data_IF_430368858732
#
_entry.id   IF_430368858732
#
_cell.length_a   1.000
_cell.length_b   1.000
_cell.length_c   1.000
_cell.angle_alpha   90.00
_cell.angle_beta   90.00
_cell.angle_gamma   90.00
#
_symmetry.space_group_name_H-M   'P 1'
#
loop_
_entity.id
_entity.type
_entity.pdbx_description
1 polymer ?
#
# COMPACT_ATOMS: atom_id res chain seq x y z
N UNK A 1 21.28 -10.45 -6.19
CA UNK A 1 21.45 -9.44 -5.04
C UNK A 1 23.31 -9.17 -4.74
N UNK A 2 23.80 -10.48 -3.43
CA UNK A 2 24.63 -9.69 -2.70
C UNK A 2 26.07 -10.00 -4.07
N UNK A 3 26.20 -10.88 -5.04
CA UNK A 3 27.02 -10.90 -5.94
C UNK A 3 27.32 -9.49 -6.62
N UNK A 4 26.17 -8.75 -7.39
CA UNK A 4 26.23 -7.86 -7.72
C UNK A 4 26.64 -6.28 -7.22
N UNK A 5 26.37 -6.55 -5.86
CA UNK A 5 26.23 -5.59 -4.54
C UNK A 5 27.99 -5.69 -4.73
N UNK A 6 28.44 -6.60 -4.60
CA UNK A 6 30.14 -7.09 -4.14
C UNK A 6 30.80 -6.69 -4.85
N UNK A 7 30.27 -6.88 -6.76
CA UNK A 7 31.51 -7.18 -7.61
C UNK A 7 30.90 -6.06 -8.52
N UNK A 8 30.33 -5.35 -8.60
CA UNK A 8 29.56 -4.13 -9.61
C UNK A 8 29.26 -3.09 -8.57
N UNK A 9 29.10 -2.83 -7.80
CA UNK A 9 28.86 -1.06 -6.89
C UNK A 9 30.24 -1.25 -5.88
N UNK A 10 30.53 -1.94 -5.34
CA UNK A 10 31.94 -1.72 -4.53
C UNK A 10 33.32 -1.07 -5.11
N UNK A 11 33.01 -2.25 -6.56
CA UNK A 11 34.46 -1.96 -7.35
C UNK A 11 34.46 -0.67 -8.03
N UNK A 12 33.55 0.33 -8.17
CA UNK A 12 32.97 1.39 -8.93
C UNK A 12 32.57 2.62 -7.88
N UNK A 13 33.00 2.48 -6.78
CA UNK A 13 32.85 3.38 -5.83
C UNK A 13 31.61 4.15 -5.98
N UNK A 14 30.54 3.62 -6.22
CA UNK A 14 28.98 4.17 -6.45
C UNK A 14 28.33 4.57 -5.28
N UNK A 15 27.75 6.30 -5.50
CA UNK A 15 27.95 6.83 -4.70
C UNK A 15 26.25 7.05 -4.41
N UNK A 16 25.57 6.20 -5.36
CA UNK A 16 24.00 6.27 -4.74
C UNK A 16 23.49 5.14 -5.93
N UNK A 17 22.14 4.09 -5.53
CA UNK A 17 21.55 3.53 -6.17
C UNK A 17 20.46 4.20 -6.30
N UNK A 18 19.88 3.63 -7.89
CA UNK A 18 18.76 4.24 -8.15
C UNK A 18 18.13 2.74 -8.46
N UNK A 19 16.98 2.77 -7.58
CA UNK A 19 16.18 1.42 -7.67
C UNK A 19 14.61 1.32 -8.07
N UNK A 20 14.78 0.99 -9.02
CA UNK A 20 12.85 1.55 -9.68
C UNK A 20 12.35 0.50 -10.30
N UNK A 21 11.26 -0.18 -10.17
CA UNK A 21 10.02 -1.05 -10.38
C UNK A 21 8.98 -0.52 -11.05
N UNK A 22 8.83 -1.19 -12.20
CA UNK A 22 7.87 -0.90 -13.51
C UNK A 22 6.42 -1.62 -13.03
N UNK A 23 6.90 -2.79 -12.39
CA UNK A 23 5.41 -4.30 -12.02
C UNK A 23 5.17 -4.41 -10.70
N UNK A 24 4.02 -4.39 -10.61
CA UNK A 24 3.25 -4.35 -9.12
C UNK A 24 3.05 -5.85 -9.45
N UNK A 25 3.85 -7.00 -8.66
CA UNK A 25 3.47 -8.17 -8.22
C UNK A 25 3.76 -8.00 -6.45
N UNK A 26 2.75 -8.07 -5.64
CA UNK A 26 2.82 -8.44 -4.39
C UNK A 26 2.80 -9.50 -4.30
N UNK A 27 4.18 -9.81 -3.45
CA UNK A 27 4.57 -11.27 -3.37
C UNK A 27 6.01 -11.46 -3.56
N UNK A 28 7.03 -12.28 -3.62
CA UNK A 28 8.19 -12.41 -3.33
C UNK A 28 9.29 -12.00 -3.80
N UNK A 29 8.95 -10.72 -5.02
CA UNK A 29 9.58 -9.85 -5.22
C UNK A 29 9.67 -8.84 -3.91
N UNK A 30 8.57 -8.43 -3.51
CA UNK A 30 8.74 -7.34 -2.26
C UNK A 30 9.44 -8.13 -1.43
N UNK A 31 9.94 -8.99 -0.79
CA UNK A 31 11.02 -9.75 0.05
C UNK A 31 12.17 -9.71 -0.64
N UNK A 32 12.30 -9.43 -1.97
CA UNK A 32 13.93 -9.03 -2.71
C UNK A 32 14.31 -8.15 -2.68
N UNK A 33 13.01 -7.13 -2.56
CA UNK A 33 13.68 -5.70 -2.65
C UNK A 33 13.78 -5.31 -1.48
N UNK A 34 13.25 -5.57 -0.28
CA UNK A 34 13.81 -5.51 0.87
C UNK A 34 14.77 -6.19 1.24
N UNK A 35 15.01 -6.70 0.74
CA UNK A 35 16.54 -7.49 1.35
C UNK A 35 17.57 -7.04 0.70
N UNK A 36 17.60 -6.24 -0.99
CA UNK A 36 18.22 -5.67 -1.18
C UNK A 36 18.48 -4.43 -0.54
N UNK A 37 17.24 -3.50 -0.01
CA UNK A 37 17.39 -2.08 0.36
C UNK A 37 17.68 -2.08 1.56
N UNK A 38 17.90 -3.44 2.50
CA UNK A 38 18.47 -3.51 3.78
C UNK A 38 20.03 -3.86 3.81
N UNK A 39 20.27 -4.20 2.70
CA UNK A 39 22.25 -4.85 2.57
C UNK A 39 22.68 -3.24 1.76
N UNK A 40 22.11 -2.42 1.41
CA UNK A 40 22.19 -1.28 0.62
C UNK A 40 22.38 -0.20 2.05
N UNK A 41 21.75 -0.37 2.89
CA UNK A 41 21.82 0.82 4.16
C UNK A 41 22.75 -0.19 4.91
N UNK A 42 22.73 -0.86 5.25
CA UNK A 42 23.96 -1.84 5.77
C UNK A 42 25.74 -1.24 5.08
N UNK A 43 25.56 -1.31 3.73
CA UNK A 43 26.81 -1.03 2.80
C UNK A 43 26.64 0.74 2.99
N UNK A 44 26.08 1.29 3.83
CA UNK A 44 26.07 2.45 3.93
C UNK A 44 26.16 3.49 2.70
N UNK A 45 25.06 2.92 1.52
CA UNK A 45 25.33 3.11 0.31
C UNK A 45 23.76 3.84 -0.02
N UNK A 46 23.59 5.03 0.14
CA UNK A 46 22.09 6.15 -0.61
C UNK A 46 21.37 5.26 -1.45
N UNK A 47 19.90 5.32 -1.28
CA UNK A 47 19.49 4.33 -2.36
C UNK A 47 17.98 5.33 -2.63
N UNK A 48 17.79 5.80 -3.87
CA UNK A 48 16.59 6.21 -4.23
C UNK A 48 15.58 5.31 -4.81
N UNK A 49 14.57 5.06 -4.31
CA UNK A 49 13.60 3.97 -4.93
C UNK A 49 12.24 4.36 -5.55
N UNK A 50 11.84 3.91 -6.67
CA UNK A 50 10.34 3.97 -7.01
C UNK A 50 9.89 2.10 -6.96
N UNK A 51 9.53 1.69 -5.86
CA UNK A 51 8.72 0.70 -5.53
C UNK A 51 7.45 0.71 -4.93
N UNK A 52 6.62 0.70 -6.16
CA UNK A 52 4.94 0.87 -5.49
C UNK A 52 4.53 -0.68 -4.45
N UNK A 53 5.13 -1.71 -5.05
CA UNK A 53 4.54 -2.50 -4.67
C UNK A 53 5.03 -3.36 -2.88
N UNK A 54 6.05 -1.83 -2.25
CA UNK A 54 6.86 -1.90 -1.03
C UNK A 54 6.10 -1.06 -0.21
N UNK A 55 5.29 -0.21 -0.55
CA UNK A 55 4.63 0.38 0.60
C UNK A 55 4.32 0.51 1.70
N UNK A 56 4.25 -1.04 1.87
CA UNK A 56 3.52 -1.87 3.00
C UNK A 56 4.62 -1.98 4.13
N UNK A 57 6.04 -1.85 3.04
CA UNK A 57 7.30 -2.46 4.83
C UNK A 57 8.27 -1.27 4.53
N UNK A 58 8.03 -0.02 4.30
CA UNK A 58 9.12 1.35 4.39
C UNK A 58 9.24 1.33 5.56
N UNK A 59 8.47 1.67 6.76
CA UNK A 59 8.32 1.81 7.86
C UNK A 59 9.70 0.86 8.80
N UNK A 60 9.77 -0.24 8.04
CA UNK A 60 10.28 -1.62 8.48
C UNK A 60 11.87 -1.27 8.11
N UNK A 61 11.72 -0.92 7.39
CA UNK A 61 13.40 -0.68 6.06
C UNK A 61 13.89 0.83 7.06
N UNK A 62 12.98 1.60 7.35
CA UNK A 62 13.51 2.93 7.74
C UNK A 62 14.30 3.15 8.62
N UNK A 63 14.77 2.34 9.22
CA UNK A 63 15.68 2.34 10.30
C UNK A 63 17.11 2.70 9.96
N UNK A 64 17.38 2.63 8.45
CA UNK A 64 18.21 3.45 8.02
C UNK A 64 18.03 4.77 7.38
N UNK A 65 18.39 6.12 8.07
CA UNK A 65 18.53 7.31 7.26
C UNK A 65 18.85 7.66 5.52
N UNK A 66 19.42 6.63 4.86
CA UNK A 66 20.36 6.59 3.95
C UNK A 66 18.90 6.26 2.48
N UNK A 67 17.86 5.49 2.87
CA UNK A 67 16.42 5.20 2.07
C UNK A 67 15.76 6.62 1.70
N UNK A 68 15.63 6.92 0.65
CA UNK A 68 14.14 7.36 -0.02
C UNK A 68 13.17 6.86 -1.27
N UNK A 69 12.41 7.17 -0.19
CA UNK A 69 10.93 6.69 -1.66
C UNK A 69 10.69 7.48 -2.37
N UNK A 70 10.30 7.34 -3.29
CA UNK A 70 9.14 8.18 -4.14
C UNK A 70 8.04 7.72 -4.22
N UNK A 71 7.75 6.58 -4.29
CA UNK A 71 6.51 6.25 -4.30
C UNK A 71 5.38 6.48 -2.76
N UNK A 72 4.19 6.60 -3.71
CA UNK A 72 3.45 7.01 -2.26
C UNK A 72 3.23 5.86 -1.46
N UNK A 73 3.62 6.12 0.23
CA UNK A 73 3.69 4.67 1.39
C UNK A 73 2.12 5.04 1.28
N UNK A 74 1.98 3.79 2.18
CA UNK A 74 0.71 3.41 3.45
C UNK A 74 -0.11 4.67 3.49
N UNK A 75 0.65 5.68 4.27
CA UNK A 75 0.45 6.53 5.11
C UNK A 75 -0.56 7.50 4.03
N UNK A 76 0.44 7.64 2.97
CA UNK A 76 -0.36 8.79 1.79
C UNK A 76 -1.66 8.18 1.56
N UNK A 77 -1.69 6.28 1.21
CA UNK A 77 -2.75 5.97 0.36
C UNK A 77 -3.98 5.91 1.48
N UNK A 78 -3.60 5.93 3.36
CA UNK A 78 -4.67 6.25 3.78
C UNK A 78 -5.30 7.84 4.12
N UNK A 79 -4.05 8.34 3.96
CA UNK A 79 -4.76 10.06 4.41
C UNK A 79 -5.97 10.01 2.87
N UNK A 80 -5.60 9.49 1.68
CA UNK A 80 -6.51 9.98 0.48
C UNK A 80 -7.44 8.87 0.57
N UNK A 81 -7.58 7.48 1.34
CA UNK A 81 -9.44 7.06 1.78
C UNK A 81 -9.92 7.35 2.55
N UNK A 82 -9.08 8.18 3.93
CA UNK A 82 -10.17 9.22 4.72
C UNK A 82 -10.47 10.53 4.20
N UNK A 83 -9.82 10.93 3.24
CA UNK A 83 -10.40 12.28 3.07
C UNK A 83 -11.76 11.88 1.88
N UNK A 84 -12.22 10.75 1.26
CA UNK A 84 -12.99 10.37 0.81
C UNK A 84 -14.15 10.21 1.74
N UNK A 85 -13.81 9.59 2.52
CA UNK A 85 -15.17 9.46 4.15
C UNK A 85 -15.11 10.64 4.77
N UNK A 86 -13.79 11.59 4.69
CA UNK A 86 -14.39 12.94 5.20
C UNK A 86 -15.53 13.73 3.86
N UNK A 87 -15.06 13.65 2.60
CA UNK A 87 -16.23 14.48 1.75
C UNK A 87 -17.28 14.00 1.80
N UNK A 88 -17.88 12.62 2.00
CA UNK A 88 -18.82 11.99 2.28
C UNK A 88 -19.41 11.81 3.62
N UNK A 89 -18.87 12.65 4.27
CA UNK A 89 -19.29 12.43 6.04
C UNK A 89 -19.28 11.45 6.59
N UNK A 90 -19.12 10.29 5.97
CA UNK A 90 -19.39 9.26 6.54
C UNK A 90 -17.85 8.85 7.91
N UNK A 91 -18.96 8.66 9.13
CA UNK A 91 -17.89 8.67 10.11
C UNK A 91 -17.47 7.88 10.86
N UNK A 92 -18.22 6.16 10.55
CA UNK A 92 -18.23 5.50 10.86
C UNK A 92 -17.73 4.03 9.82
N UNK A 93 -16.59 3.49 10.25
CA UNK A 93 -16.13 2.32 8.95
C UNK A 93 -15.78 1.28 9.70
N UNK A 94 -15.16 0.15 8.86
CA UNK A 94 -14.27 -0.57 9.43
C UNK A 94 -13.24 -1.27 8.39
N UNK A 95 -12.01 -1.92 9.18
CA UNK A 95 -10.88 -2.03 8.17
C UNK A 95 -10.67 -3.45 8.00
N UNK A 96 -10.59 -4.07 7.12
CA UNK A 96 -10.18 -4.90 6.48
C UNK A 96 -8.98 -5.28 5.75
N UNK A 97 -8.33 -6.18 6.15
CA UNK A 97 -6.93 -6.91 5.84
C UNK A 97 -6.50 -8.15 5.15
N UNK A 98 -5.92 -8.42 4.54
CA UNK A 98 -5.57 -9.67 4.27
C UNK A 98 -3.88 -10.22 4.93
N UNK A 99 -3.62 -11.16 5.00
CA UNK A 99 -2.10 -11.59 5.37
C UNK A 99 -1.46 -11.08 4.45
N UNK A 100 -1.28 -10.20 3.78
CA UNK A 100 -0.76 -9.46 3.12
C UNK A 100 0.55 -8.53 3.82
N UNK A 101 1.97 -8.39 3.45
CA UNK A 101 2.51 -7.89 4.07
C UNK A 101 2.49 -6.16 4.19
N UNK A 102 2.96 -6.00 5.36
CA UNK A 102 2.37 -4.57 5.96
C UNK A 102 1.03 -4.31 6.78
N UNK A 103 0.31 -5.62 6.58
CA UNK A 103 -1.33 -4.86 7.08
C UNK A 103 -1.31 -4.75 8.22
N UNK A 104 -0.42 -4.85 9.20
CA UNK A 104 -0.15 -4.43 10.62
C UNK A 104 -0.20 -2.83 10.50
N UNK A 105 1.16 -2.31 9.62
CA UNK A 105 1.11 -0.54 9.20
C UNK A 105 0.60 -0.15 8.48
N UNK A 106 -0.47 -1.05 7.64
CA UNK A 106 -1.62 0.21 7.20
C UNK A 106 -2.83 0.36 8.73
N UNK A 107 -3.04 -0.76 9.16
CA UNK A 107 -4.14 -0.77 10.43
C UNK A 107 -3.59 0.60 11.62
N UNK A 108 -2.51 0.66 11.65
CA UNK A 108 -1.50 1.82 12.65
C UNK A 108 -1.42 2.80 11.72
N UNK A 109 -1.07 3.46 10.45
CA UNK A 109 -1.83 4.27 9.89
C UNK A 109 -3.25 4.76 9.36
N UNK A 110 -3.87 3.96 9.42
CA UNK A 110 -5.19 4.53 9.73
C UNK A 110 -5.52 5.14 11.39
N UNK A 111 -4.98 4.54 12.20
CA UNK A 111 -5.61 4.77 13.56
C UNK A 111 -4.77 5.94 13.83
N UNK A 112 -3.75 6.07 13.47
CA UNK A 112 -2.80 7.63 13.43
C UNK A 112 -3.30 8.89 12.74
N UNK A 113 -3.75 8.50 11.68
CA UNK A 113 -4.42 9.49 10.95
C UNK A 113 -6.01 9.75 11.27
N UNK A 114 -6.38 8.68 11.89
CA UNK A 114 -7.83 8.97 12.42
C UNK A 114 -7.51 9.63 13.60
N UNK A 115 -6.63 9.19 14.55
CA UNK A 115 -6.09 10.69 15.93
C UNK A 115 -5.80 11.53 15.58
N UNK A 116 -4.99 11.94 14.35
CA UNK A 116 -4.68 13.28 13.89
C UNK A 116 -5.76 14.03 13.36
N UNK A 117 -7.05 13.54 12.90
CA UNK A 117 -8.14 13.86 12.42
C UNK A 117 -9.27 14.67 13.58
N UNK A 118 -8.99 13.97 14.89
CA UNK A 118 -9.91 13.58 15.53
C UNK A 118 -10.84 14.91 16.26
N UNK A 119 -9.74 16.14 16.19
CA UNK A 119 -10.61 18.00 16.43
C UNK A 119 -11.17 17.92 15.65
N UNK A 120 -10.86 17.89 14.39
CA UNK A 120 -11.64 18.28 12.99
C UNK A 120 -12.86 17.48 12.64
N UNK A 121 -12.39 16.31 12.47
CA UNK A 121 -14.01 14.60 11.87
C UNK A 121 -13.37 13.80 12.73
N UNK A 122 -14.64 13.54 13.68
CA UNK A 122 -14.52 12.03 14.04
C UNK A 122 -14.95 11.41 13.74
N UNK A 123 -13.84 10.16 13.29
CA UNK A 123 -13.72 8.87 12.91
C UNK A 123 -14.31 7.90 14.01
N UNK A 124 -15.17 7.31 13.17
CA UNK A 124 -15.07 5.62 14.67
C UNK A 124 -14.56 4.35 13.60
N UNK A 125 -13.86 3.31 14.11
CA UNK A 125 -13.41 2.43 13.81
C UNK A 125 -14.43 1.09 14.37
N UNK A 126 -15.15 0.48 14.08
CA UNK A 126 -16.20 -0.55 13.89
C UNK A 126 -15.48 -1.67 14.37
N UNK A 127 -14.71 -1.67 13.02
CA UNK A 127 -14.44 -3.34 13.19
C UNK A 127 -13.05 -3.17 12.75
N UNK A 128 -11.78 -3.81 12.88
CA UNK A 128 -10.13 -4.44 12.44
C UNK A 128 -10.04 -5.83 12.00
N UNK A 129 -10.83 -6.22 10.92
CA UNK A 129 -10.76 -7.33 10.80
C UNK A 129 -9.71 -8.30 9.87
N UNK A 130 -8.84 -9.32 10.34
CA UNK A 130 -8.01 -9.91 9.33
C UNK A 130 -8.44 -10.52 8.78
N UNK A 131 -8.62 -11.19 7.67
CA UNK A 131 -8.99 -12.34 6.62
C UNK A 131 -8.12 -13.30 6.27
N UNK A 132 -7.95 -14.53 7.16
CA UNK A 132 -7.26 -15.31 6.75
C UNK A 132 -7.98 -16.57 6.64
N UNK A 133 -9.35 -16.57 6.76
CA UNK A 133 -10.10 -17.68 6.30
C UNK A 133 -11.54 -16.74 6.01
N UNK A 134 -12.59 -17.19 5.06
CA UNK A 134 -13.90 -16.69 4.49
C UNK A 134 -14.43 -16.61 6.19
N UNK A 135 -14.74 -17.37 6.61
CA UNK A 135 -15.75 -17.35 7.87
C UNK A 135 -15.03 -15.88 8.85
N UNK A 136 -14.27 -15.16 8.95
CA UNK A 136 -13.57 -14.14 9.18
C UNK A 136 -14.57 -12.77 9.13
N UNK A 137 -14.85 -12.76 8.17
CA UNK A 137 -16.16 -11.94 7.24
C UNK A 137 -17.44 -11.68 8.31
N UNK A 138 -17.53 -12.52 8.65
CA UNK A 138 -18.90 -13.17 10.06
C UNK A 138 -18.67 -11.87 10.99
N UNK A 139 -18.22 -11.56 11.14
CA UNK A 139 -17.75 -10.26 12.17
C UNK A 139 -18.08 -8.92 11.62
N UNK A 140 -17.71 -8.68 10.43
CA UNK A 140 -19.03 -7.01 9.43
C UNK A 140 -20.14 -7.49 9.62
N UNK A 141 -20.90 -8.67 9.23
CA UNK A 141 -22.27 -8.62 9.26
C UNK A 141 -22.85 -8.08 10.55
N UNK A 142 -22.20 -8.73 11.49
CA UNK A 142 -23.04 -8.63 13.26
C UNK A 142 -22.26 -7.08 13.67
N UNK A 143 -21.37 -6.45 12.20
CA UNK A 143 -21.44 -4.51 12.70
C UNK A 143 -22.26 -3.59 11.76
N UNK A 144 -22.50 -2.61 12.28
CA UNK A 144 -23.09 -1.79 11.65
C UNK A 144 -22.37 -1.04 10.52
N UNK A 145 -21.45 -1.46 10.13
CA UNK A 145 -20.23 -1.26 9.54
C UNK A 145 -20.78 -0.92 7.76
N UNK A 146 -20.82 0.33 7.62
CA UNK A 146 -21.81 0.69 5.69
C UNK A 146 -20.23 0.30 4.89
N UNK A 147 -19.43 1.01 5.64
CA UNK A 147 -18.06 1.60 4.61
C UNK A 147 -16.67 0.53 5.12
N UNK A 148 -16.39 -0.15 4.53
CA UNK A 148 -14.83 -0.96 4.44
C UNK A 148 -13.91 -0.31 3.28
N UNK A 149 -12.51 -0.27 4.44
CA UNK A 149 -11.50 0.11 4.18
C UNK A 149 -10.85 -1.18 3.68
N UNK A 150 -10.16 -1.63 2.64
CA UNK A 150 -9.52 -2.77 1.95
C UNK A 150 -8.08 -2.51 1.53
N UNK A 151 -7.40 -3.22 2.56
CA UNK A 151 -5.74 -3.72 1.59
C UNK A 151 -5.37 -5.22 2.13
N UNK A 152 -5.47 -5.40 0.49
CA UNK A 152 -4.80 -6.58 0.25
C UNK A 152 -4.32 -6.69 -1.00
N UNK A 153 -3.67 -8.16 -1.61
CA UNK A 153 -3.48 -8.22 -3.36
C UNK A 153 -4.86 -8.62 -3.99
N UNK A 154 -4.35 -8.28 -5.09
CA UNK A 154 -5.90 -7.78 -6.50
C UNK A 154 -6.28 -9.60 -6.12
N UNK A 155 -5.52 -10.78 -5.71
CA UNK A 155 -5.63 -12.33 -6.30
C UNK A 155 -6.94 -12.23 -4.81
N UNK A 156 -6.07 -11.84 -3.61
CA UNK A 156 -7.13 -11.73 -2.43
C UNK A 156 -8.19 -11.39 -2.35
N UNK A 157 -8.42 -10.33 -2.96
CA UNK A 157 -9.39 -9.31 -3.08
C UNK A 157 -11.08 -9.92 -3.93
N UNK A 158 -10.49 -11.16 -4.63
CA UNK A 158 -11.27 -11.99 -5.46
C UNK A 158 -12.17 -12.41 -4.37
N UNK A 159 -11.18 -13.49 -3.60
CA UNK A 159 -11.65 -14.21 -2.33
C UNK A 159 -12.26 -13.56 -1.36
N UNK A 160 -12.15 -12.27 -1.09
CA UNK A 160 -12.47 -11.51 0.13
C UNK A 160 -13.93 -11.37 -0.04
N UNK A 161 -14.12 -10.23 -1.49
CA UNK A 161 -15.19 -10.16 -2.04
C UNK A 161 -16.19 -10.77 -2.58
N UNK A 162 -15.73 -12.03 -3.32
CA UNK A 162 -16.84 -13.03 -3.07
C UNK A 162 -17.56 -13.53 -2.27
N UNK A 163 -16.52 -13.97 -1.13
CA UNK A 163 -17.32 -14.10 0.82
C UNK A 163 -17.95 -12.69 0.88
N UNK A 164 -17.68 -11.74 1.01
CA UNK A 164 -18.71 -10.65 1.41
C UNK A 164 -19.79 -10.56 0.03
N UNK A 165 -19.75 -10.78 -1.22
CA UNK A 165 -20.53 -10.76 -1.63
C UNK A 165 -21.76 -12.17 -1.01
N UNK A 166 -21.85 -13.37 -1.21
CA UNK A 166 -22.24 -14.44 -0.21
C UNK A 166 -22.77 -14.33 0.84
N UNK A 167 -22.31 -13.10 2.22
CA UNK A 167 -22.64 -12.49 2.93
C UNK A 167 -23.31 -11.07 2.95
N UNK A 168 -23.86 -10.84 1.12
CA UNK A 168 -24.61 -9.26 0.71
C UNK A 168 -24.21 -8.08 1.41
N UNK A 169 -22.50 -8.33 1.78
CA UNK A 169 -21.34 -6.97 1.95
C UNK A 169 -21.25 -6.19 1.41
N UNK A 170 -21.64 -6.76 -0.39
CA UNK A 170 -21.38 -6.02 -1.43
C UNK A 170 -22.68 -5.20 -1.83
N UNK A 171 -23.85 -5.39 -1.50
CA UNK A 171 -25.08 -4.51 -2.41
C UNK A 171 -24.84 -3.03 -1.82
N UNK A 172 -25.80 -2.69 -2.36
CA UNK A 172 -26.60 -1.13 -2.41
C UNK A 172 -26.02 0.25 -1.20
N UNK A 173 -25.89 -1.11 0.50
CA UNK A 173 -25.86 -0.08 1.15
C UNK A 173 -24.46 0.17 1.62
N UNK A 174 -23.99 -0.73 0.78
CA UNK A 174 -22.17 -1.19 1.35
C UNK A 174 -21.18 -0.14 0.45
N UNK A 175 -19.91 0.54 0.52
CA UNK A 175 -19.03 1.11 0.11
C UNK A 175 -17.39 0.48 0.63
N UNK A 176 -17.15 -0.59 -0.72
CA UNK A 176 -15.31 -0.94 -0.62
C UNK A 176 -14.62 0.27 -0.91
N UNK A 177 -13.82 0.75 -0.29
CA UNK A 177 -12.71 1.33 -0.51
C UNK A 177 -11.32 0.74 -0.37
N UNK A 178 -10.78 0.67 -1.44
CA UNK A 178 -9.47 -0.12 -1.97
C UNK A 178 -8.53 0.90 -2.28
N UNK A 179 -7.21 0.06 -1.91
CA UNK A 179 -5.60 0.36 -1.58
C UNK A 179 -5.39 0.10 -3.13
N UNK A 180 -3.68 0.74 -3.45
CA UNK A 180 -3.23 0.26 -5.06
C UNK A 180 -3.27 -0.96 -5.01
N UNK A 181 -2.71 -1.65 -4.18
CA UNK A 181 -3.07 -3.26 -4.33
C UNK A 181 -3.58 -4.45 -4.46
N UNK A 182 -4.91 -3.47 -4.68
CA UNK A 182 -6.23 -4.30 -5.22
C UNK A 182 -6.25 -3.98 -6.44
N UNK A 183 -6.23 -2.81 -7.41
CA UNK A 183 -6.77 -2.25 -8.55
C UNK A 183 -5.45 -2.86 -9.19
N UNK A 184 -4.24 -2.53 -9.11
CA UNK A 184 -3.04 -3.05 -10.07
C UNK A 184 -2.96 -2.46 -11.62
N UNK A 185 -4.03 -2.84 -12.18
CA UNK A 185 -4.43 -2.12 -13.36
C UNK A 185 -6.07 -1.71 -13.54
N UNK A 186 -6.35 -0.79 -13.85
CA UNK A 186 -7.53 -0.26 -13.90
C UNK A 186 -8.54 -0.92 -15.58
N UNK A 187 -7.44 -1.31 -16.16
CA UNK A 187 -8.55 -2.09 -17.56
C UNK A 187 -8.76 -3.13 -17.31
N UNK A 188 -8.94 -4.18 -16.35
CA UNK A 188 -9.11 -5.53 -15.55
C UNK A 188 -9.75 -5.56 -14.78
N UNK A 189 -11.08 -5.18 -14.20
CA UNK A 189 -11.77 -5.61 -13.08
C UNK A 189 -11.71 -6.73 -12.50
N UNK A 190 -11.63 -8.17 -12.10
CA UNK A 190 -12.76 -9.01 -11.92
C UNK A 190 -14.05 -9.15 -11.91
N UNK A 191 -15.07 -9.71 -12.10
CA UNK A 191 -16.62 -9.98 -12.14
C UNK A 191 -16.92 -9.36 -10.54
N UNK A 192 -16.05 -10.38 -9.29
CA UNK A 192 -16.55 -10.41 -8.38
C UNK A 192 -16.49 -8.95 -7.58
N UNK A 193 -15.42 -7.85 -7.85
CA UNK A 193 -15.40 -6.41 -7.79
C UNK A 193 -16.87 -5.45 -7.93
N UNK A 194 -17.60 -5.32 -6.57
CA UNK A 194 -18.75 -4.63 -6.57
C UNK A 194 -18.64 -3.76 -7.11
N UNK A 195 -20.20 -3.19 -7.91
CA UNK A 195 -19.95 -1.56 -8.67
C UNK A 195 -20.03 -0.50 -8.00
N UNK A 196 -19.58 0.31 -7.73
CA UNK A 196 -19.51 1.34 -6.67
C UNK A 196 -18.17 1.65 -5.71
N UNK A 197 -17.52 0.00 -6.31
CA UNK A 197 -16.32 0.24 -5.11
C UNK A 197 -15.14 1.19 -5.31
N UNK A 198 -14.58 1.78 -4.57
CA UNK A 198 -13.58 3.28 -4.44
C UNK A 198 -12.41 2.69 -4.35
N UNK A 199 -11.36 2.78 -5.53
CA UNK A 199 -9.82 2.95 -5.00
C UNK A 199 -9.20 3.74 -4.77
N UNK A 200 -7.79 3.71 -4.77
CA UNK A 200 -6.77 5.01 -4.36
C UNK A 200 -5.75 3.88 -5.36
N UNK A 201 -5.73 4.52 -6.41
CA UNK A 201 -4.76 4.42 -7.52
C UNK A 201 -3.86 5.52 -7.74
N UNK A 202 -2.75 5.37 -8.18
CA UNK A 202 -1.41 6.44 -8.90
C UNK A 202 -0.75 5.50 -9.83
N UNK A 203 -0.22 6.42 -10.79
CA UNK A 203 0.68 6.16 -12.19
C UNK A 203 1.80 5.05 -12.03
N UNK A 204 1.56 4.13 -11.95
CA UNK A 204 2.45 3.16 -12.32
C UNK A 204 2.88 2.87 -13.73
N UNK A 205 2.42 3.32 -14.64
CA UNK A 205 3.00 2.99 -15.82
C UNK A 205 4.73 3.41 -16.51
N UNK A 206 4.88 2.32 -17.66
CA UNK A 206 5.95 2.52 -18.47
C UNK A 206 6.47 4.44 -18.12
N UNK A 207 5.77 5.28 -18.79
CA UNK A 207 5.72 6.57 -18.76
C UNK A 207 5.84 7.62 -17.21
N UNK A 208 4.84 6.90 -16.22
CA UNK A 208 5.50 7.62 -14.92
C UNK A 208 6.59 7.38 -14.75
N UNK A 209 6.98 6.12 -14.69
CA UNK A 209 8.77 5.46 -14.42
C UNK A 209 9.78 6.24 -14.62
N UNK A 210 9.51 6.45 -16.02
CA UNK A 210 10.47 7.74 -16.76
C UNK A 210 10.72 9.19 -16.30
N UNK A 211 9.49 9.89 -15.73
CA UNK A 211 9.36 10.79 -15.32
C UNK A 211 10.08 10.58 -13.68
N UNK A 212 9.83 9.38 -13.26
CA UNK A 212 10.64 9.45 -11.52
C UNK A 212 11.66 8.73 -11.67
N UNK A 213 12.60 8.88 -12.78
CA UNK A 213 13.64 8.46 -13.31
C UNK A 213 14.23 10.20 -12.91
N UNK A 214 13.56 10.72 -13.82
CA UNK A 214 14.02 12.18 -13.92
C UNK A 214 14.19 12.84 -12.86
N UNK A 215 12.98 12.68 -11.63
CA UNK A 215 12.63 13.23 -10.13
C UNK A 215 14.06 12.89 -9.24
N UNK A 216 14.10 11.15 -9.50
CA UNK A 216 15.70 10.76 -8.40
C UNK A 216 16.76 11.34 -8.96
N UNK A 217 17.35 11.55 -10.51
CA UNK A 217 18.61 12.50 -10.45
C UNK A 217 18.24 13.55 -9.96
N UNK A 218 16.97 14.41 -10.34
CA UNK A 218 16.94 15.86 -9.62
C UNK A 218 17.36 15.68 -8.15
N UNK A 219 17.09 14.70 -7.29
CA UNK A 219 16.61 14.75 -5.61
C UNK A 219 18.74 14.71 -5.60
N UNK A 220 19.33 13.49 -6.46
CA UNK A 220 20.41 13.18 -6.27
C UNK A 220 21.19 14.41 -6.20
N UNK A 221 21.27 14.88 -7.34
CA UNK A 221 21.57 15.79 -8.13
C UNK A 221 22.16 17.23 -7.17
N UNK A 222 20.61 17.60 -6.16
CA UNK A 222 20.78 18.46 -5.58
C UNK A 222 20.84 18.34 -4.36
N UNK A 223 21.08 17.03 -3.71
CA UNK A 223 21.99 16.40 -2.66
C UNK A 223 23.39 16.20 -2.37
N UNK A 224 23.90 16.36 -3.60
CA UNK A 224 25.32 16.35 -3.81
C UNK A 224 26.02 17.80 -3.92
#
# INVERSE_FOLDING_TARGET
ILKALCKEFLNFNVSAILYLMNYEQYGPSTASAQYFLQLAGYLGIPVIAWNADNSGLERRASQSSLQLQLAPSLEHQTAAMLSILERYKWHQFSVVTSLIAGHDDFIQAVRERVSAMQDRFKFTILNAVLVAHRGDLAALVDSEARVMLLYCTKQEAVDILTAASDLHLTGENYVWVVTQSVIETADQAPNQFPVGMLGVHFDTSSQSLVNEITAAIKVYAYGV
#
